data_IF_013780199338
#
_entry.id   IF_013780199338
#
_cell.length_a   1.000
_cell.length_b   1.000
_cell.length_c   1.000
_cell.angle_alpha   90.00
_cell.angle_beta   90.00
_cell.angle_gamma   90.00
#
_symmetry.space_group_name_H-M   'P 1'
#
loop_
_entity.id
_entity.type
_entity.pdbx_description
1 polymer ?
#
# COMPACT_ATOMS: atom_id res chain seq x y z
N UNK A 1 28.17 -14.46 5.29
CA UNK A 1 29.60 -14.43 5.20
C UNK A 1 29.86 -13.57 4.62
N UNK A 2 30.02 -11.21 5.32
CA UNK A 2 31.13 -10.75 4.34
C UNK A 2 30.84 -9.51 5.54
N UNK A 3 32.55 -9.49 6.79
CA UNK A 3 32.90 -8.88 7.02
C UNK A 3 34.58 -8.90 6.48
N UNK A 4 34.96 -7.99 5.79
CA UNK A 4 36.20 -6.91 6.53
C UNK A 4 35.61 -5.44 6.29
N UNK A 5 35.37 -4.90 7.45
CA UNK A 5 35.89 -3.43 7.20
C UNK A 5 37.31 -3.30 7.12
N UNK A 6 37.39 -2.48 5.81
CA UNK A 6 39.39 -2.25 5.60
C UNK A 6 38.70 -0.85 4.78
N UNK A 7 39.05 -0.25 5.85
CA UNK A 7 39.23 1.46 5.92
C UNK A 7 39.09 1.81 7.22
N UNK A 8 40.39 2.33 7.57
CA UNK A 8 40.02 3.29 8.84
C UNK A 8 39.20 4.21 9.46
N UNK A 9 37.87 4.70 9.02
CA UNK A 9 37.66 5.80 9.56
C UNK A 9 35.75 4.66 9.51
N UNK A 10 35.07 5.71 9.96
CA UNK A 10 33.59 5.68 9.99
C UNK A 10 33.12 5.96 8.58
N UNK A 11 32.20 4.46 8.51
CA UNK A 11 31.63 4.49 7.15
C UNK A 11 30.64 5.81 6.70
N UNK A 12 30.37 6.43 7.75
CA UNK A 12 29.70 7.87 7.82
C UNK A 12 30.57 8.90 7.09
N UNK A 13 32.21 8.67 7.76
CA UNK A 13 32.71 9.39 7.53
C UNK A 13 33.39 9.65 6.31
N UNK A 14 33.68 8.36 5.54
CA UNK A 14 33.69 8.04 4.25
C UNK A 14 32.41 8.51 3.57
N UNK A 15 31.71 8.37 3.53
CA UNK A 15 30.21 8.90 3.09
C UNK A 15 30.55 10.78 2.88
N UNK A 16 30.83 11.25 3.53
CA UNK A 16 30.87 12.58 4.02
C UNK A 16 31.99 13.24 3.08
N UNK A 17 33.19 12.41 3.50
CA UNK A 17 34.60 13.09 2.20
C UNK A 17 33.96 12.78 0.89
N UNK A 18 33.08 11.51 0.46
CA UNK A 18 33.16 11.28 -0.93
C UNK A 18 31.93 12.45 -1.56
N UNK A 19 30.64 12.84 -0.38
CA UNK A 19 29.89 13.77 -0.83
C UNK A 19 30.73 15.26 -0.66
N UNK A 20 31.55 15.52 -0.18
CA UNK A 20 32.11 16.68 -0.07
C UNK A 20 33.19 16.71 -1.61
N UNK A 21 34.29 15.59 -1.43
CA UNK A 21 34.74 15.47 -3.07
C UNK A 21 33.57 15.61 -4.56
N UNK A 22 32.50 14.91 -4.56
CA UNK A 22 31.67 15.74 -5.61
C UNK A 22 31.19 16.96 -5.50
N UNK A 23 31.19 17.92 -4.12
CA UNK A 23 30.87 18.70 -4.61
C UNK A 23 32.15 20.04 -4.86
N UNK A 24 33.14 19.53 -4.43
CA UNK A 24 34.17 19.96 -4.50
C UNK A 24 34.57 20.05 -6.39
N UNK A 25 34.51 18.89 -6.84
CA UNK A 25 34.97 18.74 -8.54
C UNK A 25 33.79 19.14 -8.74
N UNK A 26 32.39 19.39 -8.46
CA UNK A 26 31.61 20.16 -9.39
C UNK A 26 31.83 21.67 -8.89
N UNK A 27 31.94 22.26 -7.87
CA UNK A 27 32.29 23.58 -7.57
C UNK A 27 33.75 24.28 -8.72
N UNK A 28 34.90 23.51 -9.25
CA UNK A 28 35.46 23.88 -9.63
C UNK A 28 35.13 24.21 -11.31
N UNK A 29 33.73 23.67 -11.52
CA UNK A 29 33.20 23.67 -12.97
C UNK A 29 33.24 25.23 -13.00
N UNK A 30 33.03 26.50 -12.14
CA UNK A 30 32.64 27.64 -12.81
C UNK A 30 33.91 28.69 -13.36
N UNK A 31 35.35 27.89 -13.18
CA UNK A 31 36.33 29.01 -13.91
C UNK A 31 36.24 27.99 -15.81
N UNK A 32 36.77 28.97 -16.72
CA UNK A 32 36.48 28.85 -18.31
C UNK A 32 37.62 27.71 -18.83
N UNK A 33 37.17 26.22 -18.59
CA UNK A 33 38.01 25.13 -19.43
C UNK A 33 38.52 25.37 -20.56
N UNK A 34 39.59 24.93 -20.98
CA UNK A 34 40.26 24.75 -22.03
C UNK A 34 39.35 23.61 -22.38
N UNK A 35 39.22 23.09 -23.56
CA UNK A 35 38.66 21.67 -24.36
C UNK A 35 39.16 20.36 -23.54
N UNK A 36 40.60 20.29 -23.32
CA UNK A 36 41.46 19.62 -23.02
C UNK A 36 41.04 19.41 -20.96
N UNK A 37 40.60 20.30 -20.82
CA UNK A 37 40.55 20.38 -18.88
C UNK A 37 39.11 20.45 -18.95
N UNK A 38 38.15 20.46 -20.17
CA UNK A 38 36.73 19.70 -19.42
C UNK A 38 36.47 17.84 -19.48
N UNK A 39 37.11 17.79 -20.62
CA UNK A 39 37.47 15.91 -20.46
C UNK A 39 38.44 15.42 -19.18
N UNK A 40 39.22 16.02 -18.99
CA UNK A 40 39.26 15.73 -17.43
C UNK A 40 38.75 16.12 -16.01
N UNK A 41 37.92 17.35 -15.75
CA UNK A 41 37.03 17.53 -15.25
C UNK A 41 35.74 16.24 -15.06
N UNK A 42 35.43 16.05 -16.43
CA UNK A 42 34.04 15.44 -16.70
C UNK A 42 34.38 13.69 -16.67
N UNK A 43 35.78 13.30 -16.31
CA UNK A 43 36.32 11.98 -16.05
C UNK A 43 36.29 11.89 -14.49
N UNK A 44 36.57 12.99 -13.72
CA UNK A 44 36.91 13.56 -12.72
C UNK A 44 35.22 13.53 -11.80
N UNK A 45 34.39 14.32 -12.32
CA UNK A 45 33.17 13.65 -12.22
C UNK A 45 32.68 12.17 -11.87
N UNK A 46 32.93 11.59 -12.97
CA UNK A 46 32.42 10.28 -13.08
C UNK A 46 32.64 9.94 -12.48
N UNK A 47 34.31 9.87 -11.74
CA UNK A 47 35.00 8.96 -10.82
C UNK A 47 34.70 9.45 -9.30
N UNK A 48 34.46 10.40 -8.94
CA UNK A 48 34.15 10.91 -7.82
C UNK A 48 32.26 10.82 -7.21
N UNK A 49 31.79 10.39 -8.83
CA UNK A 49 30.56 10.04 -8.43
C UNK A 49 30.42 8.72 -8.12
N UNK A 50 31.19 7.73 -8.94
CA UNK A 50 30.71 5.87 -9.23
C UNK A 50 31.66 6.23 -7.13
N UNK A 51 32.52 6.56 -7.04
CA UNK A 51 32.68 6.41 -5.15
C UNK A 51 32.24 6.77 -4.32
N UNK A 52 31.15 7.55 -4.43
CA UNK A 52 30.26 8.43 -3.82
C UNK A 52 28.95 7.26 -3.56
N UNK A 53 28.36 6.57 -4.87
CA UNK A 53 27.44 5.51 -4.77
C UNK A 53 27.89 4.39 -4.73
N UNK A 54 29.58 4.35 -4.41
CA UNK A 54 29.91 2.69 -4.02
C UNK A 54 29.26 3.01 -2.43
N UNK A 55 30.11 4.33 -2.11
CA UNK A 55 29.85 4.17 -0.26
C UNK A 55 28.79 4.36 -0.06
N UNK A 56 27.47 5.20 -0.63
CA UNK A 56 26.36 5.19 -0.09
C UNK A 56 25.66 3.35 0.00
N UNK A 57 25.69 2.97 -1.23
CA UNK A 57 25.45 1.77 -1.24
C UNK A 57 25.65 1.28 0.07
N UNK A 58 26.95 1.01 0.49
CA UNK A 58 27.65 0.27 1.30
C UNK A 58 27.12 1.16 2.97
N UNK A 59 26.98 1.88 2.90
CA UNK A 59 26.24 2.97 4.06
C UNK A 59 24.87 2.35 4.40
N UNK A 60 24.09 2.02 3.41
CA UNK A 60 22.86 1.56 3.59
C UNK A 60 22.71 0.50 3.88
N UNK A 61 23.66 -0.36 2.78
CA UNK A 61 23.74 -1.98 3.15
C UNK A 61 23.74 -2.26 4.42
N UNK A 62 24.94 -1.13 5.54
CA UNK A 62 25.14 -1.39 6.88
C UNK A 62 24.14 -1.23 7.79
N UNK A 63 22.99 0.11 7.36
CA UNK A 63 21.95 0.36 8.41
C UNK A 63 21.18 -0.87 7.86
N UNK A 64 21.22 -1.42 6.58
CA UNK A 64 19.84 -2.65 6.60
C UNK A 64 20.08 -3.48 7.02
N UNK A 65 21.46 -4.18 7.16
CA UNK A 65 21.80 -4.87 8.45
C UNK A 65 21.95 -4.78 9.63
N UNK A 66 22.12 -3.86 10.20
CA UNK A 66 21.73 -3.29 11.56
C UNK A 66 20.63 -3.39 11.87
N UNK A 67 19.29 -2.79 11.40
CA UNK A 67 18.30 -2.55 11.37
C UNK A 67 17.61 -3.90 11.69
N UNK A 68 17.36 -4.96 10.48
CA UNK A 68 17.35 -6.49 10.79
C UNK A 68 17.78 -7.18 11.72
N UNK A 69 18.53 -6.98 12.57
CA UNK A 69 19.50 -7.54 13.67
C UNK A 69 18.52 -6.55 14.56
N UNK A 70 18.68 -5.56 14.97
CA UNK A 70 17.36 -5.19 15.89
C UNK A 70 15.98 -5.15 16.03
N UNK A 71 15.66 -5.94 14.33
CA UNK A 71 14.18 -6.47 14.44
C UNK A 71 14.05 -7.70 15.29
N UNK A 72 15.36 -8.87 15.19
CA UNK A 72 15.18 -9.80 15.09
C UNK A 72 15.70 -9.56 16.69
N UNK A 73 16.79 -8.84 17.73
CA UNK A 73 16.98 -8.87 18.93
C UNK A 73 16.17 -8.11 19.67
N UNK A 74 16.04 -6.79 19.19
CA UNK A 74 15.10 -5.89 20.03
C UNK A 74 14.10 -5.33 19.01
N UNK A 75 13.07 -6.23 19.41
CA UNK A 75 11.47 -5.85 18.23
C UNK A 75 10.46 -4.83 19.36
N UNK A 76 10.96 -4.71 20.50
CA UNK A 76 10.26 -3.60 21.36
C UNK A 76 11.08 -2.07 20.79
N UNK A 77 11.85 -2.07 20.71
CA UNK A 77 12.61 -0.58 20.32
C UNK A 77 11.97 -0.24 18.61
N UNK A 78 11.54 -0.91 17.51
CA UNK A 78 11.25 -0.80 16.55
C UNK A 78 9.45 -0.75 17.16
N UNK A 79 8.54 -1.04 18.13
CA UNK A 79 7.83 -0.70 18.25
C UNK A 79 7.26 0.26 19.06
N UNK A 80 8.37 0.98 19.62
CA UNK A 80 8.65 1.87 20.56
C UNK A 80 8.46 3.32 19.34
N UNK A 81 9.60 2.93 18.44
CA UNK A 81 9.49 4.20 17.29
C UNK A 81 7.88 3.99 16.54
N UNK A 82 7.73 3.47 15.91
CA UNK A 82 6.42 3.16 15.67
C UNK A 82 4.80 3.52 16.45
N UNK A 83 5.28 3.67 17.60
CA UNK A 83 4.09 4.22 19.05
C UNK A 83 4.33 5.56 19.13
N UNK A 84 5.59 6.04 18.82
CA UNK A 84 5.92 7.81 18.76
C UNK A 84 6.00 8.24 17.18
N UNK A 85 6.16 7.85 16.42
CA UNK A 85 5.27 8.18 14.74
C UNK A 85 3.71 8.11 14.87
N UNK A 86 2.80 7.41 15.45
CA UNK A 86 1.58 7.10 15.67
C UNK A 86 1.17 8.00 16.31
N UNK A 87 1.67 8.12 17.69
CA UNK A 87 1.09 9.63 18.67
C UNK A 87 1.45 10.94 18.44
N UNK A 88 2.48 11.00 17.14
CA UNK A 88 2.70 13.04 16.69
C UNK A 88 1.45 12.89 15.45
N UNK A 89 1.19 11.61 14.64
CA UNK A 89 0.75 11.60 13.59
C UNK A 89 -1.06 12.28 14.47
N UNK A 90 -1.43 10.89 15.46
CA UNK A 90 -2.41 11.40 15.92
C UNK A 90 -2.67 13.04 16.86
N UNK A 91 -1.25 13.64 17.36
CA UNK A 91 -1.60 14.57 17.39
C UNK A 91 -1.84 15.73 16.62
N UNK A 92 -0.94 15.97 15.47
CA UNK A 92 -1.06 16.40 14.51
C UNK A 92 -3.04 16.35 13.87
N UNK A 93 -3.57 15.26 13.83
CA UNK A 93 -4.96 14.82 13.68
C UNK A 93 -5.62 15.90 14.59
N UNK A 94 -6.01 15.35 15.73
CA UNK A 94 -6.61 16.41 16.58
C UNK A 94 -6.39 17.95 16.50
N UNK A 95 -5.34 18.49 16.36
CA UNK A 95 -4.88 19.78 16.12
C UNK A 95 -5.70 20.12 14.71
N UNK A 96 -5.49 19.50 13.95
CA UNK A 96 -6.61 19.29 12.43
C UNK A 96 -8.13 19.67 12.82
N UNK A 97 -8.45 18.57 13.53
CA UNK A 97 -9.75 18.21 13.84
C UNK A 97 -10.49 19.62 14.76
N UNK A 98 -9.62 20.26 15.64
CA UNK A 98 -10.28 21.38 16.56
C UNK A 98 -10.37 22.39 15.49
N UNK A 99 -9.47 22.78 14.50
CA UNK A 99 -9.23 23.49 13.39
C UNK A 99 -10.94 23.59 12.59
N UNK A 100 -11.10 22.46 12.23
CA UNK A 100 -12.38 22.24 11.68
C UNK A 100 -13.54 22.35 12.64
N UNK A 101 -13.14 22.14 13.98
CA UNK A 101 -14.25 22.54 14.88
C UNK A 101 -14.55 23.63 14.41
N UNK A 102 -13.50 24.79 15.16
CA UNK A 102 -13.87 26.12 15.09
C UNK A 102 -14.10 27.09 13.90
N UNK A 103 -13.49 25.98 12.43
CA UNK A 103 -14.73 26.75 11.39
C UNK A 103 -16.23 26.55 11.72
N UNK A 104 -16.26 25.50 12.16
CA UNK A 104 -18.27 25.19 12.11
C UNK A 104 -18.59 25.72 12.83
N UNK A 105 -18.04 25.98 14.03
CA UNK A 105 -18.69 27.25 15.07
C UNK A 105 -18.97 28.22 14.17
N UNK A 106 -17.62 29.19 13.30
CA UNK A 106 -18.24 30.29 13.25
C UNK A 106 -18.90 30.30 12.05
N UNK A 107 -19.34 29.29 11.18
CA UNK A 107 -20.48 29.02 10.69
C UNK A 107 -21.30 28.89 10.91
N UNK A 108 -21.81 28.11 11.97
CA UNK A 108 -22.84 27.91 12.65
C UNK A 108 -23.20 29.45 13.34
N UNK A 109 -22.26 30.55 14.36
CA UNK A 109 -22.96 31.70 14.31
C UNK A 109 -23.07 32.27 13.88
N UNK A 110 -22.44 32.87 11.97
CA UNK A 110 -22.89 33.45 11.67
C UNK A 110 -24.08 33.28 10.75
N UNK A 111 -24.92 31.80 10.78
CA UNK A 111 -25.71 31.35 9.93
C UNK A 111 -27.11 31.34 11.14
N UNK A 112 -26.84 31.78 12.77
CA UNK A 112 -27.70 32.41 13.73
C UNK A 112 -27.37 33.38 13.53
N UNK A 113 -27.25 34.46 13.13
CA UNK A 113 -26.91 35.79 13.09
C UNK A 113 -27.96 36.17 12.13
N UNK A 114 -27.77 35.72 11.14
CA UNK A 114 -28.67 36.10 9.91
C UNK A 114 -30.19 35.32 10.30
N UNK A 115 -30.71 34.33 11.21
CA UNK A 115 -31.77 33.91 11.09
C UNK A 115 -32.45 35.08 11.98
N UNK A 116 -30.98 35.35 12.73
CA UNK A 116 -31.68 36.68 14.08
C UNK A 116 -31.92 37.90 13.45
N UNK A 117 -31.39 38.58 12.36
CA UNK A 117 -31.52 39.81 11.42
C UNK A 117 -32.39 39.54 10.40
N UNK A 118 -33.23 38.38 10.38
CA UNK A 118 -34.48 38.56 9.19
C UNK A 118 -35.68 38.21 9.74
N UNK A 119 -36.21 39.56 9.39
CA UNK A 119 -37.50 40.27 9.53
C UNK A 119 -38.35 39.18 9.48
N UNK A 120 -40.00 38.83 10.33
CA UNK A 120 -41.00 37.79 10.02
C UNK A 120 -41.52 37.90 8.90
N UNK A 121 -41.18 38.28 7.75
CA UNK A 121 -42.46 38.36 6.85
C UNK A 121 -41.32 38.50 5.28
N UNK A 122 -40.37 37.83 5.04
CA UNK A 122 -39.24 37.80 3.70
C UNK A 122 -39.69 36.27 3.43
N UNK A 123 -40.81 35.11 3.43
CA UNK A 123 -40.84 33.88 2.49
C UNK A 123 -41.87 33.91 2.23
N UNK A 124 -42.89 34.88 1.30
CA UNK A 124 -43.66 34.93 0.09
C UNK A 124 -43.62 35.29 -0.90
N UNK A 125 -42.41 35.67 -1.67
CA UNK A 125 -42.69 35.94 -3.07
C UNK A 125 -41.22 35.45 -3.77
N UNK A 126 -41.85 34.57 -4.57
CA UNK A 126 -40.70 33.75 -5.46
C UNK A 126 -41.47 32.63 -6.22
N UNK A 127 -41.74 32.47 -7.40
CA UNK A 127 -42.48 32.37 -8.71
C UNK A 127 -42.81 30.51 -8.59
N UNK A 128 -43.70 30.07 -8.70
CA UNK A 128 -44.31 28.96 -9.66
C UNK A 128 -45.44 29.27 -10.79
N UNK A 129 -45.48 28.65 -12.39
CA UNK A 129 -46.50 28.86 -12.81
C UNK A 129 -47.37 27.86 -12.18
N UNK A 130 -48.75 28.16 -12.27
CA UNK A 130 -50.26 27.72 -11.74
C UNK A 130 -50.69 26.91 -12.76
N UNK A 131 -50.74 25.53 -12.32
CA UNK A 131 -51.38 24.56 -13.10
C UNK A 131 -52.76 24.30 -12.16
N UNK A 132 -54.05 24.40 -13.06
CA UNK A 132 -55.07 24.25 -11.59
C UNK A 132 -55.65 22.76 -11.39
N UNK A 133 -55.72 22.42 -10.00
CA UNK A 133 -56.45 21.28 -10.02
C UNK A 133 -57.37 21.13 -8.99
N UNK A 134 -58.36 21.07 -8.85
CA UNK A 134 -59.58 21.36 -7.61
C UNK A 134 -59.04 20.22 -6.80
N UNK A 135 -59.79 20.63 -5.01
CA UNK A 135 -60.40 19.72 -4.14
C UNK A 135 -59.69 20.05 -2.99
N UNK A 136 -60.42 19.72 -1.59
CA UNK A 136 -60.37 20.29 -0.69
C UNK A 136 -60.01 19.22 0.81
N UNK A 137 -59.17 19.84 1.49
CA UNK A 137 -59.35 19.71 3.37
C UNK A 137 -58.41 18.50 3.65
N UNK A 138 -57.44 19.42 4.50
CA UNK A 138 -56.61 17.95 6.26
C UNK A 138 -55.52 19.05 6.02
N UNK A 139 -55.98 19.97 7.67
CA UNK A 139 -55.31 20.77 8.36
C UNK A 139 -53.96 19.68 9.02
N UNK A 140 -52.45 19.90 8.88
CA UNK A 140 -52.00 19.50 9.72
C UNK A 140 -50.32 20.25 9.42
N UNK A 141 -49.68 20.54 11.08
CA UNK A 141 -48.66 21.03 11.34
C UNK A 141 -46.88 20.29 11.40
N UNK A 142 -46.00 21.30 11.18
CA UNK A 142 -44.91 20.73 11.47
C UNK A 142 -43.61 19.65 10.90
N UNK A 143 -42.79 20.16 10.15
CA UNK A 143 -41.90 18.79 9.43
C UNK A 143 -41.05 18.96 8.59
N UNK A 144 -39.58 19.52 8.95
CA UNK A 144 -38.46 19.96 7.75
C UNK A 144 -38.17 18.53 7.06
N UNK A 145 -37.50 18.49 5.93
CA UNK A 145 -37.14 16.97 5.06
C UNK A 145 -36.35 16.13 6.00
N UNK A 146 -37.32 15.15 6.57
CA UNK A 146 -36.20 13.67 7.34
C UNK A 146 -36.11 12.84 5.95
N UNK A 147 -34.53 12.42 6.17
CA UNK A 147 -33.90 11.53 5.27
C UNK A 147 -34.59 10.46 4.96
N UNK A 148 -35.37 9.54 3.79
CA UNK A 148 -36.36 8.70 3.88
C UNK A 148 -35.98 7.12 4.58
N UNK A 149 -36.54 6.74 5.26
CA UNK A 149 -36.31 5.48 6.04
C UNK A 149 -35.85 4.51 5.52
N UNK A 150 -36.92 4.09 4.04
CA UNK A 150 -36.83 3.30 3.01
C UNK A 150 -35.04 2.77 2.80
N UNK A 151 -34.38 3.56 2.28
CA UNK A 151 -32.58 3.35 1.65
C UNK A 151 -31.88 3.13 2.55
N UNK A 152 -32.01 3.38 4.06
CA UNK A 152 -31.27 2.88 5.04
C UNK A 152 -31.65 1.55 5.48
N UNK A 153 -32.45 1.26 5.44
CA UNK A 153 -33.02 -0.72 5.49
C UNK A 153 -32.48 -1.60 4.44
N UNK A 154 -32.40 -0.91 3.40
CA UNK A 154 -31.57 -1.36 2.20
C UNK A 154 -30.44 -1.65 1.62
N UNK A 155 -29.50 -0.49 2.38
CA UNK A 155 -28.30 -0.58 2.83
C UNK A 155 -27.81 -1.30 3.91
N UNK A 156 -28.47 -1.37 5.50
CA UNK A 156 -28.50 -2.58 5.92
C UNK A 156 -28.39 -3.81 5.62
N UNK A 157 -29.35 -4.42 5.07
CA UNK A 157 -29.87 -5.56 4.22
C UNK A 157 -28.59 -6.08 3.72
N UNK A 158 -28.08 -5.38 2.87
CA UNK A 158 -26.99 -5.81 1.81
C UNK A 158 -25.72 -6.22 2.18
N UNK A 159 -25.41 -5.26 3.60
CA UNK A 159 -24.21 -5.37 4.38
C UNK A 159 -24.41 -6.93 4.73
N UNK A 160 -25.50 -7.30 5.62
CA UNK A 160 -25.61 -7.96 6.18
C UNK A 160 -25.79 -9.41 5.52
N UNK A 161 -25.52 -9.25 4.74
CA UNK A 161 -25.39 -10.55 2.71
C UNK A 161 -24.17 -10.23 2.74
N UNK A 162 -23.73 -9.39 2.60
CA UNK A 162 -22.02 -9.57 2.35
C UNK A 162 -21.03 -10.17 3.23
N UNK A 163 -21.82 -9.66 4.71
CA UNK A 163 -20.78 -10.28 5.88
C UNK A 163 -21.03 -11.69 5.94
N UNK A 164 -22.38 -11.95 5.60
CA UNK A 164 -22.11 -14.10 5.53
C UNK A 164 -21.88 -14.49 4.78
N UNK A 165 -21.34 -14.02 3.37
CA UNK A 165 -20.64 -14.34 2.37
C UNK A 165 -18.77 -14.70 2.86
N UNK A 166 -18.19 -13.40 3.37
CA UNK A 166 -17.04 -13.38 3.42
C UNK A 166 -16.73 -14.57 4.87
N UNK A 167 -17.68 -14.54 5.70
CA UNK A 167 -17.88 -15.63 6.78
C UNK A 167 -17.41 -17.21 6.33
N UNK A 168 -18.48 -17.48 5.22
CA UNK A 168 -18.20 -19.02 4.51
C UNK A 168 -16.83 -19.09 3.58
N UNK A 169 -16.02 -17.79 2.98
CA UNK A 169 -14.58 -18.23 2.34
C UNK A 169 -13.74 -18.31 3.39
N UNK A 170 -14.00 -17.71 4.65
CA UNK A 170 -12.98 -18.13 6.08
C UNK A 170 -13.21 -19.04 6.28
N UNK A 171 -14.49 -19.72 6.10
CA UNK A 171 -14.56 -21.03 6.86
C UNK A 171 -13.77 -22.17 5.94
N UNK A 172 -13.96 -22.18 4.82
CA UNK A 172 -13.71 -22.65 3.59
C UNK A 172 -11.81 -22.93 3.76
N UNK A 173 -11.17 -21.75 3.37
CA UNK A 173 -9.80 -21.75 3.56
C UNK A 173 -9.24 -22.29 5.14
N UNK A 174 -9.84 -22.04 6.06
CA UNK A 174 -9.54 -23.05 7.20
C UNK A 174 -9.64 -24.42 6.58
N UNK A 175 -10.27 -24.77 6.33
CA UNK A 175 -10.40 -26.12 5.89
C UNK A 175 -9.76 -26.76 4.85
N UNK A 176 -9.03 -26.04 4.28
CA UNK A 176 -8.35 -26.38 3.10
C UNK A 176 -6.92 -26.41 3.51
N UNK A 177 -6.53 -25.88 5.03
CA UNK A 177 -5.22 -25.18 5.58
C UNK A 177 -4.57 -26.52 6.55
N UNK A 178 -6.05 -26.69 6.56
CA UNK A 178 -6.18 -28.32 7.95
C UNK A 178 -6.21 -29.36 6.79
N UNK A 179 -6.36 -29.32 6.09
CA UNK A 179 -6.17 -30.61 5.20
C UNK A 179 -4.79 -30.71 4.23
N UNK A 180 -4.19 -29.75 4.42
CA UNK A 180 -3.06 -29.78 3.54
C UNK A 180 -1.77 -29.94 5.05
N UNK A 181 -2.17 -29.30 6.07
CA UNK A 181 -1.60 -29.78 7.11
C UNK A 181 -1.27 -31.26 7.73
N UNK A 182 -2.37 -31.72 7.40
CA UNK A 182 -3.12 -33.30 7.47
C UNK A 182 -1.80 -34.16 6.73
N UNK A 183 -2.08 -34.07 5.24
CA UNK A 183 -1.05 -34.32 4.35
C UNK A 183 0.46 -34.38 4.74
N UNK A 184 1.08 -33.22 5.47
CA UNK A 184 2.06 -33.11 5.43
C UNK A 184 2.93 -34.00 6.87
N UNK A 185 1.57 -34.09 7.43
CA UNK A 185 1.85 -34.65 8.87
C UNK A 185 2.01 -36.00 8.54
N UNK A 186 1.58 -36.64 7.51
CA UNK A 186 1.26 -38.45 6.96
C UNK A 186 2.45 -38.08 6.48
N UNK A 187 3.36 -37.53 5.49
CA UNK A 187 4.61 -37.53 4.86
C UNK A 187 5.22 -37.46 6.04
N UNK A 188 5.82 -36.79 6.79
CA UNK A 188 6.42 -37.31 7.62
C UNK A 188 6.74 -38.61 8.66
N UNK A 189 5.63 -38.83 9.21
CA UNK A 189 5.52 -40.16 9.54
C UNK A 189 5.79 -41.45 8.57
N UNK A 190 5.71 -41.30 7.30
CA UNK A 190 6.23 -42.09 6.44
C UNK A 190 7.73 -42.07 6.38
N UNK A 191 8.20 -40.99 6.72
CA UNK A 191 9.71 -40.63 6.55
C UNK A 191 10.29 -41.58 8.06
N UNK A 192 9.98 -41.58 8.86
CA UNK A 192 10.17 -42.40 10.28
C UNK A 192 10.32 -43.51 10.11
N UNK A 193 9.46 -44.02 9.63
CA UNK A 193 9.78 -45.77 9.40
C UNK A 193 10.26 -46.30 8.59
N UNK A 194 11.42 -45.26 7.80
CA UNK A 194 12.07 -46.35 6.89
C UNK A 194 13.41 -45.93 7.54
N UNK A 195 13.39 -45.43 8.23
CA UNK A 195 15.74 -44.84 8.73
C UNK A 195 15.66 -45.37 9.68
N UNK A 196 15.90 -46.60 10.30
CA UNK A 196 17.13 -47.68 10.76
C UNK A 196 18.19 -48.07 9.82
N UNK A 197 19.20 -47.37 9.86
CA UNK A 197 20.24 -47.92 9.26
C UNK A 197 20.77 -49.53 9.34
N UNK A 198 21.03 -50.85 9.36
CA UNK A 198 21.79 -51.42 9.63
C UNK A 198 23.04 -51.62 8.61
N UNK A 199 23.76 -51.63 9.26
CA UNK A 199 25.77 -51.80 9.22
C UNK A 199 25.69 -52.31 7.97
N UNK A 200 26.61 -51.92 6.67
CA UNK A 200 28.15 -52.50 6.51
C UNK A 200 27.48 -52.46 4.91
N UNK A 201 28.85 -52.24 4.10
CA UNK A 201 29.63 -52.92 3.19
C UNK A 201 29.67 -51.64 1.62
N UNK A 202 30.75 -51.56 1.69
CA UNK A 202 31.10 -51.61 0.07
C UNK A 202 30.76 -52.07 -0.82
N UNK A 203 30.46 -50.85 -1.89
CA UNK A 203 30.26 -51.69 -3.67
C UNK A 203 29.79 -50.05 -4.74
N UNK A 204 30.71 -49.96 -5.27
CA UNK A 204 30.66 -49.05 -6.36
C UNK A 204 29.37 -49.57 -6.98
N UNK A 205 28.50 -48.52 -7.94
CA UNK A 205 27.35 -49.15 -9.25
C UNK A 205 25.85 -47.88 -8.93
N UNK A 206 26.33 -46.80 -9.37
CA UNK A 206 25.33 -45.90 -10.31
C UNK A 206 24.03 -47.27 -10.16
N UNK A 207 22.71 -45.99 -9.42
CA UNK A 207 21.06 -46.30 -9.91
C UNK A 207 20.71 -44.73 -9.74
N UNK A 208 19.63 -44.49 -10.33
CA UNK A 208 19.12 -43.47 -10.27
C UNK A 208 17.99 -43.55 -9.24
N UNK A 209 17.87 -42.50 -8.36
CA UNK A 209 16.81 -42.47 -7.71
C UNK A 209 15.86 -41.41 -8.30
N UNK A 210 14.56 -42.84 -8.84
CA UNK A 210 13.41 -42.04 -9.30
C UNK A 210 12.79 -41.25 -8.00
N UNK A 211 12.92 -39.72 -8.64
CA UNK A 211 12.24 -38.41 -7.79
C UNK A 211 10.58 -39.08 -8.23
N UNK A 212 9.94 -38.88 -6.68
CA UNK A 212 8.70 -39.25 -6.46
C UNK A 212 7.71 -38.79 -7.58
N UNK A 213 6.52 -39.02 -8.48
CA UNK A 213 5.64 -37.98 -9.03
C UNK A 213 5.17 -37.22 -8.43
N UNK A 214 5.03 -37.00 -7.08
CA UNK A 214 4.47 -35.79 -6.38
C UNK A 214 5.98 -34.86 -5.59
N UNK A 215 6.84 -35.33 -5.97
CA UNK A 215 8.11 -34.40 -5.46
C UNK A 215 8.41 -33.41 -6.57
N UNK A 216 8.26 -33.99 -8.18
CA UNK A 216 8.20 -33.56 -9.55
C UNK A 216 7.44 -32.33 -9.42
N UNK A 217 5.78 -32.43 -8.98
CA UNK A 217 4.75 -31.91 -9.38
C UNK A 217 5.18 -30.23 -7.89
N UNK A 218 5.89 -30.80 -7.12
CA UNK A 218 5.79 -29.69 -5.99
C UNK A 218 6.96 -28.95 -6.81
N UNK A 219 8.17 -29.22 -7.51
CA UNK A 219 8.95 -28.38 -7.82
C UNK A 219 8.49 -27.61 -9.03
N UNK A 220 7.34 -28.26 -9.72
CA UNK A 220 7.25 -27.56 -10.78
C UNK A 220 5.82 -26.15 -10.24
N UNK A 221 5.52 -26.33 -9.24
CA UNK A 221 4.86 -24.81 -8.88
C UNK A 221 5.61 -24.21 -8.37
N UNK A 222 6.93 -24.27 -8.22
CA UNK A 222 8.03 -23.08 -7.34
C UNK A 222 8.55 -22.43 -8.44
N UNK A 223 8.86 -23.25 -9.92
CA UNK A 223 9.70 -22.57 -11.20
C UNK A 223 8.24 -21.52 -12.02
N UNK A 224 7.61 -21.40 -11.94
CA UNK A 224 6.51 -20.96 -12.85
C UNK A 224 5.88 -19.57 -12.23
N UNK A 225 7.47 -18.58 -11.71
CA UNK A 225 7.48 -17.31 -11.80
C UNK A 225 6.97 -16.22 -12.82
N UNK A 226 7.19 -16.88 -14.01
CA UNK A 226 6.47 -16.69 -15.47
C UNK A 226 5.17 -16.78 -15.26
N UNK A 227 4.35 -15.86 -15.98
CA UNK A 227 2.85 -15.12 -15.86
C UNK A 227 2.81 -16.56 -17.05
N UNK A 228 1.54 -16.68 -16.74
CA UNK A 228 0.72 -17.19 -18.19
C UNK A 228 0.52 -16.81 -19.29
N UNK A 229 0.73 -17.13 -20.85
CA UNK A 229 0.23 -16.32 -21.68
C UNK A 229 -1.66 -16.52 -21.77
N UNK A 230 -2.02 -15.38 -22.43
CA UNK A 230 -3.29 -14.77 -22.15
C UNK A 230 -4.12 -15.69 -23.40
N UNK A 231 -5.15 -16.36 -23.41
CA UNK A 231 -5.36 -17.50 -24.17
C UNK A 231 -6.31 -16.05 -25.22
N UNK A 232 -5.78 -16.51 -26.55
CA UNK A 232 -6.04 -15.30 -27.63
C UNK A 232 -7.33 -16.06 -28.33
N UNK A 233 -8.65 -15.50 -28.54
CA UNK A 233 -9.58 -15.92 -28.91
C UNK A 233 -10.61 -14.52 -29.61
N UNK A 234 -10.35 -14.33 -30.84
CA UNK A 234 -11.70 -13.72 -31.13
C UNK A 234 -11.72 -11.86 -31.53
N UNK A 235 -11.71 -11.48 -32.79
CA UNK A 235 -12.01 -10.24 -32.92
C UNK A 235 -12.98 -9.37 -32.09
N UNK A 236 -13.31 -8.49 -31.35
CA UNK A 236 -14.20 -7.64 -30.83
C UNK A 236 -14.52 -7.67 -29.16
N UNK A 237 -13.68 -7.48 -28.65
CA UNK A 237 -14.02 -7.33 -26.88
C UNK A 237 -12.90 -6.09 -26.63
N UNK A 238 -13.13 -5.25 -25.96
CA UNK A 238 -11.58 -4.45 -25.65
C UNK A 238 -11.20 -4.69 -23.80
N UNK A 239 -10.61 -5.15 -23.80
CA UNK A 239 -10.09 -5.85 -22.56
C UNK A 239 -10.57 -4.51 -21.56
N UNK A 240 -11.22 -4.96 -20.71
CA UNK A 240 -11.37 -4.56 -19.19
C UNK A 240 -10.61 -4.55 -18.13
N UNK A 241 -9.43 -3.64 -18.29
CA UNK A 241 -8.08 -3.57 -17.10
C UNK A 241 -7.93 -3.61 -16.09
N UNK A 242 -7.41 -3.78 -15.11
CA UNK A 242 -7.17 -2.92 -13.63
C UNK A 242 -7.89 -1.42 -13.68
N UNK A 243 -7.21 -0.92 -14.53
CA UNK A 243 -7.85 0.42 -14.62
C UNK A 243 -9.15 0.81 -14.19
N UNK A 244 -10.21 -0.11 -15.40
CA UNK A 244 -11.59 0.38 -15.83
C UNK A 244 -12.40 0.27 -13.97
N UNK A 245 -11.69 -0.29 -12.59
CA UNK A 245 -12.11 -0.05 -11.86
C UNK A 245 -11.75 1.41 -11.10
N UNK A 246 -11.02 1.87 -11.53
CA UNK A 246 -10.78 3.64 -10.95
C UNK A 246 -11.50 4.34 -11.64
N UNK A 247 -12.03 3.81 -12.89
CA UNK A 247 -13.25 4.90 -14.14
C UNK A 247 -14.70 4.68 -13.31
N UNK A 248 -15.12 3.63 -12.89
CA UNK A 248 -16.41 3.61 -11.46
C UNK A 248 -16.24 4.05 -10.59
N UNK A 249 -15.14 4.19 -9.23
CA UNK A 249 -15.06 4.54 -8.82
C UNK A 249 -15.15 6.21 -8.35
N UNK A 250 -14.82 6.90 -9.77
CA UNK A 250 -14.61 8.27 -10.60
C UNK A 250 -16.29 9.12 -10.80
N UNK A 251 -16.76 7.99 -11.29
CA UNK A 251 -18.17 8.27 -11.69
C UNK A 251 -19.31 8.36 -10.62
N UNK A 252 -18.47 8.19 -9.56
CA UNK A 252 -19.85 8.30 -8.29
C UNK A 252 -19.70 9.90 -7.51
N UNK A 253 -18.27 10.69 -7.69
CA UNK A 253 -18.34 11.71 -7.61
C UNK A 253 -18.44 12.65 -8.76
N UNK A 254 -19.55 13.20 -8.83
CA UNK A 254 -19.80 14.50 -10.00
C UNK A 254 -18.91 14.99 -10.07
N UNK A 255 -17.89 15.38 -11.31
CA UNK A 255 -16.84 16.23 -11.76
C UNK A 255 -17.62 16.30 -12.98
N UNK A 256 -18.42 17.29 -13.47
CA UNK A 256 -18.70 17.32 -15.08
C UNK A 256 -17.74 17.90 -15.65
N UNK A 257 -17.53 17.02 -16.73
CA UNK A 257 -15.88 17.89 -17.83
C UNK A 257 -16.18 19.00 -18.63
N UNK A 258 -15.62 20.13 -18.67
CA UNK A 258 -15.29 21.25 -18.67
C UNK A 258 -14.61 21.18 -19.72
N UNK A 259 -15.12 20.71 -21.18
CA UNK A 259 -14.35 20.79 -22.55
C UNK A 259 -15.62 21.71 -23.17
N UNK A 260 -15.60 23.22 -23.45
CA UNK A 260 -15.34 23.70 -24.52
C UNK A 260 -14.40 24.49 -24.90
#
# INVERSE_FOLDING_TARGET
MATPTNGAGNLVDEFEEAYLSIMQVLAKEEENFNNLEKDETRMDIEQASLKFLDIARQLESFFLQKRFVLSALKPELILKEEILELKAELHRKDEMLKRHYEKINHWQNLLSDVRSQAPPNALTTGLSPQVPAAGPSGVGPIGGPSPNPAMMSAIQQQVQQQQQQQQQQQQQQMQLQQQQHMQQQQLLQQQMVAGMPGNGGAGAGNVGSMMSPQQAMFMQQQSMGQRPPFPSQGPGNLLRGPLDYLEKATTSVGMPDGRR
#
